data_IF_853762322527
#
_entry.id   IF_853762322527
#
_cell.length_a   1.000
_cell.length_b   1.000
_cell.length_c   1.000
_cell.angle_alpha   90.00
_cell.angle_beta   90.00
_cell.angle_gamma   90.00
#
_symmetry.space_group_name_H-M   'P 1'
#
loop_
_entity.id
_entity.type
_entity.pdbx_description
1 polymer ?
#
# COMPACT_ATOMS: atom_id res chain seq x y z
N UNK A 1 -9.96 -1.29 -11.94
CA UNK A 1 -8.71 -1.94 -11.35
C UNK A 1 -8.78 -1.77 -9.49
N UNK A 2 -9.30 -0.68 -9.30
CA UNK A 2 -9.16 -0.29 -7.57
C UNK A 2 -9.90 -1.98 -6.84
N UNK A 3 -10.49 -1.80 -7.47
CA UNK A 3 -11.57 -3.99 -7.08
C UNK A 3 -10.48 -5.19 -6.68
N UNK A 4 -9.90 -5.10 -7.34
CA UNK A 4 -8.31 -6.09 -7.45
C UNK A 4 -7.45 -5.87 -6.65
N UNK A 5 -7.16 -4.52 -6.72
CA UNK A 5 -6.01 -4.28 -5.57
C UNK A 5 -6.63 -4.49 -3.99
N UNK A 6 -7.96 -3.80 -4.08
CA UNK A 6 -8.60 -4.10 -2.18
C UNK A 6 -8.72 -5.95 -1.90
N UNK A 7 -8.94 -6.32 -3.31
CA UNK A 7 -8.62 -7.57 -2.82
C UNK A 7 -7.91 -8.34 -2.58
N UNK A 8 -6.46 -7.92 -3.26
CA UNK A 8 -5.14 -8.14 -3.04
C UNK A 8 -4.76 -7.97 -1.76
N UNK A 9 -5.28 -6.75 -1.37
CA UNK A 9 -4.76 -5.79 0.35
C UNK A 9 -5.30 -7.00 1.66
N UNK A 10 -6.69 -7.23 1.19
CA UNK A 10 -7.06 -8.99 2.32
C UNK A 10 -6.88 -10.32 1.84
N UNK A 11 -5.70 -10.23 1.02
CA UNK A 11 -4.60 -11.41 1.02
C UNK A 11 -3.00 -11.01 1.79
N UNK A 12 -2.93 -9.50 2.05
CA UNK A 12 -1.57 -9.33 2.97
C UNK A 12 -1.93 -9.55 4.27
N UNK A 13 -2.76 -8.61 4.66
CA UNK A 13 -3.69 -8.36 5.73
C UNK A 13 -4.65 -9.19 6.32
N UNK A 14 -4.97 -10.48 7.06
CA UNK A 14 -5.91 -11.37 7.32
C UNK A 14 -6.03 -11.15 8.60
N UNK A 15 -4.89 -11.20 9.82
CA UNK A 15 -5.58 -10.90 10.81
C UNK A 15 -5.12 -9.46 11.47
N UNK A 16 -5.83 -9.02 12.47
CA UNK A 16 -5.48 -7.83 13.48
C UNK A 16 -4.24 -7.57 13.56
N UNK A 17 -3.38 -8.14 13.72
CA UNK A 17 -1.88 -8.39 14.25
C UNK A 17 -0.77 -8.12 12.79
N UNK A 18 -1.29 -8.30 11.28
CA UNK A 18 -0.70 -8.76 10.80
C UNK A 18 -0.56 -7.50 10.10
N UNK A 19 1.37 -7.43 10.07
CA UNK A 19 2.06 -6.02 9.26
C UNK A 19 2.62 -6.69 8.03
N UNK A 20 2.29 -5.44 6.94
CA UNK A 20 2.75 -6.42 5.75
C UNK A 20 3.04 -5.10 5.00
N UNK A 21 3.97 -4.73 4.02
CA UNK A 21 4.16 -3.67 2.69
C UNK A 21 3.53 -4.21 1.55
N UNK A 22 2.64 -3.24 1.22
CA UNK A 22 1.96 -3.18 0.27
C UNK A 22 3.00 -2.36 -1.22
N UNK A 23 3.39 -2.53 -2.31
CA UNK A 23 4.32 -1.87 -3.21
C UNK A 23 3.87 -2.11 -4.69
N UNK A 24 3.33 -0.85 -4.87
CA UNK A 24 2.86 -0.70 -6.20
C UNK A 24 4.08 0.26 -7.13
N UNK A 25 4.65 -0.55 -8.03
CA UNK A 25 5.22 0.00 -9.36
C UNK A 25 4.82 0.27 -10.40
N UNK A 26 3.70 1.15 -10.30
CA UNK A 26 3.09 2.21 -11.41
C UNK A 26 3.49 3.65 -11.24
N UNK A 27 3.91 4.52 -11.91
CA UNK A 27 4.34 5.56 -12.06
C UNK A 27 2.77 6.43 -11.76
N UNK A 28 2.02 5.74 -13.26
CA UNK A 28 0.29 6.64 -12.93
C UNK A 28 -0.48 6.68 -11.71
N UNK A 29 -0.42 6.19 -10.82
CA UNK A 29 -1.01 6.23 -9.13
C UNK A 29 -0.42 7.54 -8.66
N UNK A 30 0.49 7.92 -8.93
CA UNK A 30 0.90 9.31 -8.61
C UNK A 30 -0.15 10.13 -9.70
N UNK A 31 0.63 9.89 -11.20
CA UNK A 31 0.29 11.09 -12.07
C UNK A 31 -1.06 11.07 -12.58
N UNK A 32 -1.79 9.74 -12.55
CA UNK A 32 -3.71 9.94 -12.82
C UNK A 32 -4.25 10.72 -12.02
N UNK A 33 -4.83 11.27 -12.44
CA UNK A 33 -6.34 11.86 -11.57
C UNK A 33 -6.82 10.21 -11.13
N UNK A 34 -6.97 8.83 -10.99
CA UNK A 34 -7.43 8.23 -10.78
C UNK A 34 -6.45 7.47 -9.54
N UNK A 35 -5.05 7.77 -9.38
CA UNK A 35 -4.59 7.80 -8.38
C UNK A 35 -5.15 8.36 -6.73
N UNK A 36 -5.37 9.61 -7.18
CA UNK A 36 -6.49 9.95 -6.13
C UNK A 36 -7.20 9.59 -5.23
N UNK A 37 -7.96 8.81 -6.29
CA UNK A 37 -9.17 8.44 -5.91
C UNK A 37 -9.07 6.94 -5.64
N UNK A 38 -8.09 6.12 -5.99
CA UNK A 38 -7.13 5.05 -5.42
C UNK A 38 -6.93 4.92 -4.35
N UNK A 39 -6.09 6.20 -3.64
CA UNK A 39 -5.94 6.38 -2.25
C UNK A 39 -6.81 6.27 -1.72
N UNK A 40 -7.95 7.47 -1.75
CA UNK A 40 -8.94 7.53 -0.60
C UNK A 40 -9.22 6.35 -0.52
N UNK A 41 -9.39 5.14 -1.11
CA UNK A 41 -10.45 4.30 -1.06
C UNK A 41 -9.97 3.01 -0.44
N UNK A 42 -8.55 3.21 -0.26
CA UNK A 42 -7.72 2.21 0.53
C UNK A 42 -7.90 2.77 2.31
N UNK A 43 -7.82 1.52 3.01
CA UNK A 43 -7.51 2.29 4.66
C UNK A 43 -6.36 3.10 4.88
N UNK A 44 -6.31 3.99 5.56
CA UNK A 44 -5.48 5.15 6.29
C UNK A 44 -4.03 4.17 6.18
N UNK A 45 -2.94 4.27 5.28
CA UNK A 45 -1.41 3.85 5.38
C UNK A 45 -0.70 4.95 5.02
N UNK A 46 0.21 4.89 5.70
CA UNK A 46 1.57 5.29 5.18
C UNK A 46 1.91 5.45 3.65
N UNK A 47 1.74 6.40 2.63
CA UNK A 47 2.80 6.60 1.62
C UNK A 47 3.90 6.62 1.57
N UNK A 48 4.87 5.47 0.76
CA UNK A 48 6.33 5.62 0.79
C UNK A 48 6.95 5.63 -0.53
N UNK A 49 7.95 6.32 -0.71
CA UNK A 49 8.30 6.76 -2.03
C UNK A 49 10.24 6.43 -1.45
N UNK A 50 10.55 6.29 -0.43
CA UNK A 50 11.88 5.63 0.05
C UNK A 50 12.39 4.25 0.30
N UNK A 51 13.21 3.45 -0.07
CA UNK A 51 13.43 2.34 0.39
C UNK A 51 13.85 1.95 1.57
N UNK A 52 14.34 3.13 2.40
CA UNK A 52 14.94 3.12 3.59
C UNK A 52 13.87 3.04 4.79
N UNK A 53 12.93 3.53 4.67
CA UNK A 53 11.33 3.59 5.00
C UNK A 53 11.39 2.04 5.51
N UNK A 54 10.89 1.58 3.91
CA UNK A 54 10.59 0.07 4.20
C UNK A 54 11.55 -0.37 4.89
N UNK A 55 13.13 -0.55 4.96
CA UNK A 55 13.93 -0.98 5.58
C UNK A 55 13.78 -1.33 6.91
N UNK A 56 13.62 0.31 7.80
CA UNK A 56 12.83 0.31 9.05
C UNK A 56 11.51 -0.53 9.10
N UNK A 57 10.84 -0.65 8.51
CA UNK A 57 9.26 -1.51 8.58
C UNK A 57 9.20 -2.75 9.62
N UNK A 58 10.82 -3.54 8.49
CA UNK A 58 11.72 -4.72 8.67
C UNK A 58 12.50 -5.06 9.89
N UNK A 59 12.76 -4.10 10.25
CA UNK A 59 13.74 -4.07 11.64
C UNK A 59 12.85 -5.25 12.09
N UNK A 60 13.41 -5.96 13.18
CA UNK A 60 13.04 -6.87 14.61
C UNK A 60 12.57 -5.38 15.72
N UNK A 61 11.41 -5.31 16.21
CA UNK A 61 11.55 -4.88 17.25
C UNK A 61 12.16 -5.40 18.26
#
# INVERSE_FOLDING_TARGET
AIIALKQGLGRLIRNSTDRGVLSVLDVRMMTSRYGRFFFESLPKMTLIHDLQTIHRFFEPQ
#
